data_IF_435429802526
#
_entry.id   IF_435429802526
#
_cell.length_a   1.000
_cell.length_b   1.000
_cell.length_c   1.000
_cell.angle_alpha   90.00
_cell.angle_beta   90.00
_cell.angle_gamma   90.00
#
_symmetry.space_group_name_H-M   'P 1'
#
loop_
_entity.id
_entity.type
_entity.pdbx_description
1 polymer ?
#
# COMPACT_ATOMS: atom_id res chain seq x y z
N UNK A 1 12.78 -2.70 2.71
CA UNK A 1 12.38 -3.67 2.75
C UNK A 1 12.29 -4.55 1.08
N UNK A 2 12.82 -5.55 1.26
CA UNK A 2 12.86 -6.43 0.18
C UNK A 2 11.78 -6.34 -0.68
N UNK A 3 11.43 -6.84 -2.19
CA UNK A 3 10.38 -7.34 -2.47
C UNK A 3 10.08 -8.96 -2.12
N UNK A 4 10.83 -9.31 -2.03
CA UNK A 4 10.55 -10.74 -1.77
C UNK A 4 9.97 -11.05 -0.04
N UNK A 5 10.54 -10.30 0.66
CA UNK A 5 10.17 -10.34 2.15
C UNK A 5 8.47 -10.08 2.30
N UNK A 6 8.36 -9.12 1.57
CA UNK A 6 6.11 -8.65 1.07
C UNK A 6 5.66 -10.03 0.68
N UNK A 7 6.55 -10.68 -0.02
CA UNK A 7 5.69 -11.60 -1.28
C UNK A 7 5.82 -12.60 -0.66
N UNK A 8 6.45 -13.28 0.43
CA UNK A 8 6.70 -14.19 1.04
C UNK A 8 5.83 -14.46 2.30
N UNK A 9 5.68 -13.10 2.65
CA UNK A 9 4.82 -12.93 4.30
C UNK A 9 3.26 -13.14 3.32
N UNK A 10 2.78 -12.34 1.96
CA UNK A 10 1.78 -12.22 2.00
C UNK A 10 1.36 -14.08 1.18
N UNK A 11 1.76 -14.80 0.47
CA UNK A 11 1.81 -16.16 0.46
C UNK A 11 2.00 -16.88 2.09
N UNK A 12 2.44 -16.47 2.76
CA UNK A 12 2.36 -17.13 4.43
C UNK A 12 0.66 -17.30 4.99
N UNK A 13 0.10 -15.65 4.31
CA UNK A 13 -1.01 -15.53 4.79
C UNK A 13 -2.00 -16.01 4.80
N UNK A 14 -1.75 -16.06 2.94
CA UNK A 14 -2.63 -16.83 1.71
C UNK A 14 -2.62 -18.57 2.74
N UNK A 15 -1.92 -18.98 2.61
CA UNK A 15 -1.81 -20.84 2.84
C UNK A 15 -2.16 -20.68 4.16
N UNK A 16 -1.81 -19.84 4.76
CA UNK A 16 -2.15 -19.85 6.38
C UNK A 16 -1.36 -21.07 6.94
N UNK A 17 -0.12 -21.27 6.65
CA UNK A 17 0.68 -22.47 6.58
C UNK A 17 1.99 -22.24 6.62
N UNK A 18 3.19 -22.31 6.75
CA UNK A 18 4.63 -22.67 5.86
C UNK A 18 4.21 -23.01 4.63
N UNK A 19 4.58 -22.20 3.69
CA UNK A 19 4.60 -22.51 2.40
C UNK A 19 5.80 -22.71 2.02
N UNK A 20 6.59 -23.72 1.04
CA UNK A 20 7.47 -23.71 0.05
C UNK A 20 7.61 -23.32 -1.12
N UNK A 21 7.72 -22.04 -0.89
CA UNK A 21 7.60 -20.72 -2.24
C UNK A 21 8.67 -20.90 -3.34
N UNK A 22 8.20 -21.34 -4.54
CA UNK A 22 8.75 -21.70 -5.96
C UNK A 22 9.09 -20.25 -6.43
N UNK A 23 10.08 -20.11 -7.37
CA UNK A 23 10.75 -19.19 -7.97
C UNK A 23 9.23 -18.44 -9.07
N UNK A 24 8.51 -19.48 -9.50
CA UNK A 24 7.25 -18.78 -10.37
C UNK A 24 6.06 -18.38 -9.65
N UNK A 25 5.85 -18.57 -8.18
CA UNK A 25 5.23 -18.08 -7.32
C UNK A 25 5.97 -16.44 -6.66
N UNK A 26 7.26 -16.47 -6.86
CA UNK A 26 7.71 -15.15 -6.24
C UNK A 26 6.69 -14.07 -7.40
N UNK A 27 7.64 -14.48 -8.84
CA UNK A 27 7.10 -14.00 -10.33
C UNK A 27 5.96 -13.34 -10.04
N UNK A 28 4.89 -14.38 -9.74
CA UNK A 28 4.06 -14.55 -9.50
C UNK A 28 2.91 -12.90 -8.49
N UNK A 29 3.62 -13.11 -7.53
CA UNK A 29 3.17 -12.36 -5.68
C UNK A 29 3.56 -10.97 -6.66
N UNK A 30 5.02 -10.93 -7.88
CA UNK A 30 5.59 -9.57 -8.20
C UNK A 30 4.33 -9.09 -9.11
N UNK A 31 4.30 -9.61 -9.72
CA UNK A 31 3.31 -8.88 -10.96
C UNK A 31 1.90 -9.21 -10.12
N UNK A 32 0.96 -9.44 -9.41
CA UNK A 32 0.10 -8.85 -8.26
C UNK A 32 0.18 -7.82 -7.72
N UNK A 33 1.80 -7.80 -6.54
CA UNK A 33 1.96 -6.12 -6.14
C UNK A 33 2.14 -5.11 -6.82
N UNK A 34 2.57 -5.14 -8.31
CA UNK A 34 3.32 -3.88 -9.25
C UNK A 34 1.68 -3.54 -9.52
N UNK A 35 0.92 -4.80 -10.16
CA UNK A 35 -0.43 -4.22 -11.01
C UNK A 35 -1.44 -3.64 -9.11
N UNK A 36 -1.17 -4.27 -8.18
CA UNK A 36 -1.91 -3.63 -6.86
C UNK A 36 -1.71 -2.02 -6.73
N UNK A 37 -0.44 -1.92 -6.81
CA UNK A 37 0.28 -0.70 -6.62
C UNK A 37 -0.06 0.56 -7.63
N UNK A 38 0.32 -0.28 -8.61
CA UNK A 38 -0.49 0.86 -9.89
C UNK A 38 -1.62 1.24 -9.50
N UNK A 39 -2.47 0.48 -9.33
CA UNK A 39 -3.83 1.12 -9.41
C UNK A 39 -4.36 1.88 -7.82
N UNK A 40 -3.52 1.54 -7.17
CA UNK A 40 -3.42 2.62 -5.90
C UNK A 40 -2.88 3.89 -6.48
N UNK A 41 -2.04 3.90 -7.28
CA UNK A 41 -1.23 5.41 -7.90
C UNK A 41 -2.47 6.23 -8.59
N UNK A 42 -2.91 4.83 -9.03
CA UNK A 42 -3.99 5.58 -10.49
C UNK A 42 -5.05 5.97 -9.25
N UNK A 43 -5.79 5.57 -8.70
CA UNK A 43 -6.50 5.82 -7.41
C UNK A 43 -6.38 7.59 -7.27
N UNK A 44 -5.10 7.98 -7.44
CA UNK A 44 -4.39 9.19 -6.54
C UNK A 44 -3.82 9.29 -5.52
N UNK A 45 -3.54 7.55 -4.57
CA UNK A 45 -2.71 7.59 -3.74
C UNK A 45 -1.62 7.20 -4.19
N UNK A 46 -0.77 8.24 -4.04
CA UNK A 46 0.96 8.35 -3.77
C UNK A 46 1.67 8.23 -3.04
N UNK A 47 2.40 7.37 -3.02
CA UNK A 47 2.81 6.20 -1.82
C UNK A 47 4.66 6.34 -2.75
N UNK A 48 5.27 6.75 -3.01
CA UNK A 48 6.51 6.87 -3.83
C UNK A 48 6.79 5.54 -4.18
N UNK A 49 5.55 4.80 -4.83
CA UNK A 49 5.92 3.32 -5.06
C UNK A 49 6.52 3.01 -6.75
N UNK A 50 7.76 2.63 -6.89
CA UNK A 50 8.22 2.64 -8.13
C UNK A 50 8.21 1.24 -8.58
N UNK A 51 7.55 0.88 -9.80
CA UNK A 51 7.53 -0.18 -10.41
C UNK A 51 8.49 -1.07 -9.82
N UNK A 52 8.45 -2.58 -9.66
CA UNK A 52 9.49 -3.85 -9.27
C UNK A 52 9.71 -4.27 -10.19
N UNK A 53 11.37 -4.94 -10.94
CA UNK A 53 11.42 -5.56 -12.11
C UNK A 53 12.36 -6.98 -10.93
N UNK A 54 12.46 -7.28 -10.08
CA UNK A 54 12.95 -8.37 -9.65
C UNK A 54 12.37 -8.19 -7.78
N UNK A 55 12.31 -9.70 -7.48
CA UNK A 55 12.19 -9.83 -6.22
C UNK A 55 12.82 -9.14 -5.38
N UNK A 56 14.55 -8.74 -5.60
CA UNK A 56 15.15 -8.90 -4.49
C UNK A 56 15.22 -6.82 -4.65
N UNK A 57 14.62 -6.26 -5.34
CA UNK A 57 14.07 -4.95 -5.48
C UNK A 57 13.91 -4.26 -4.15
N UNK A 58 14.76 -3.21 -4.09
CA UNK A 58 14.03 -2.69 -2.44
C UNK A 58 12.36 -1.88 -2.71
N UNK A 59 11.37 -2.01 -1.71
CA UNK A 59 10.29 -1.51 -2.00
C UNK A 59 10.36 -0.01 -1.38
N UNK A 60 10.19 0.90 -2.38
CA UNK A 60 10.32 2.56 -2.14
C UNK A 60 9.31 3.11 -1.44
N UNK A 61 8.04 2.43 -0.74
CA UNK A 61 7.32 3.34 -0.17
C UNK A 61 7.41 3.24 1.57
N UNK A 62 6.90 4.01 2.51
CA UNK A 62 7.19 4.07 3.44
C UNK A 62 7.06 2.80 3.99
N UNK A 63 7.51 2.70 5.47
CA UNK A 63 7.30 1.32 6.55
C UNK A 63 6.00 1.15 7.01
N UNK A 64 5.23 2.35 6.98
CA UNK A 64 3.65 2.06 7.96
C UNK A 64 2.87 1.89 6.94
N UNK A 65 3.75 1.56 5.86
CA UNK A 65 2.21 0.91 4.64
C UNK A 65 2.82 -0.45 3.84
N UNK A 66 3.74 -0.67 4.57
CA UNK A 66 4.25 -2.46 4.53
C UNK A 66 3.33 -3.56 4.79
N UNK A 67 2.23 -3.29 5.80
CA UNK A 67 1.68 -4.41 5.99
C UNK A 67 0.48 -4.38 5.39
N UNK A 68 0.15 -3.30 5.46
CA UNK A 68 -1.30 -2.81 4.62
C UNK A 68 -0.79 -3.70 3.11
N UNK A 69 0.70 -3.58 2.37
CA UNK A 69 0.63 -3.67 1.47
C UNK A 69 0.50 -5.82 1.64
N UNK A 70 1.20 -6.41 2.36
CA UNK A 70 1.22 -7.66 2.94
C UNK A 70 -0.05 -7.92 3.25
N UNK A 71 -0.98 -7.24 3.12
CA UNK A 71 -2.38 -7.97 3.98
C UNK A 71 -3.28 -7.87 2.01
N UNK A 72 -3.21 -7.02 1.72
CA UNK A 72 -4.00 -6.59 0.46
C UNK A 72 -3.09 -7.62 -0.70
N UNK A 73 -1.88 -7.62 -0.51
CA UNK A 73 -1.74 -8.92 -1.40
C UNK A 73 -1.55 -10.05 -1.42
N UNK A 74 -2.00 -10.56 -0.20
CA UNK A 74 -2.73 -11.97 0.76
C UNK A 74 -4.09 -12.19 -0.05
N UNK A 75 -4.81 -11.49 0.23
CA UNK A 75 -6.27 -10.89 0.15
C UNK A 75 -6.47 -10.95 -1.90
N UNK A 76 -5.55 -10.63 -2.66
CA UNK A 76 -5.60 -10.77 -4.10
C UNK A 76 -4.88 -12.24 -4.25
N UNK A 77 -3.99 -12.83 -3.70
CA UNK A 77 -3.42 -14.43 -4.14
C UNK A 77 -4.57 -15.28 -3.41
N UNK A 78 -5.20 -15.27 -2.93
CA UNK A 78 -6.17 -16.09 -1.88
C UNK A 78 -7.00 -16.87 -3.30
N UNK A 79 -7.34 -16.43 -3.93
CA UNK A 79 -8.55 -17.30 -5.07
C UNK A 79 -7.76 -18.13 -5.79
N UNK A 80 -6.30 -17.50 -5.91
CA UNK A 80 -5.13 -18.66 -7.08
C UNK A 80 -4.68 -19.84 -5.86
N UNK A 81 -4.53 -19.57 -4.48
CA UNK A 81 -3.32 -20.71 -3.97
C UNK A 81 -4.27 -20.77 -2.31
N UNK A 82 -5.38 -20.83 -2.42
CA UNK A 82 -5.85 -21.37 -1.51
C UNK A 82 -7.37 -21.48 -1.49
N UNK A 83 -8.13 -22.73 -1.47
CA UNK A 83 -9.65 -23.10 -1.91
C UNK A 83 -10.54 -22.69 -1.55
N UNK A 84 -10.54 -22.08 0.11
CA UNK A 84 -11.34 -21.93 0.76
C UNK A 84 -11.38 -20.66 0.70
N UNK A 85 -12.50 -20.40 1.06
CA UNK A 85 -13.42 -18.96 1.08
C UNK A 85 -12.25 -18.05 1.91
N UNK A 86 -12.06 -16.34 1.62
CA UNK A 86 -10.97 -15.32 1.98
C UNK A 86 -11.55 -15.42 3.53
N UNK A 87 -10.67 -15.49 4.08
CA UNK A 87 -10.80 -15.26 5.93
C UNK A 87 -11.30 -13.52 5.70
N UNK A 88 -12.22 -14.22 6.63
CA UNK A 88 -12.74 -12.42 6.81
C UNK A 88 -11.63 -11.58 8.19
N UNK A 89 -10.49 -11.92 8.48
CA UNK A 89 -9.79 -11.10 9.37
C UNK A 89 -8.82 -10.85 8.23
N UNK A 90 -8.39 -11.68 7.30
CA UNK A 90 -7.92 -10.82 6.13
C UNK A 90 -8.42 -9.76 5.28
N UNK A 91 -9.41 -10.31 4.93
CA UNK A 91 -10.53 -9.33 4.40
C UNK A 91 -10.44 -7.71 4.77
N UNK A 92 -10.69 -7.99 6.28
CA UNK A 92 -10.71 -6.57 6.79
C UNK A 92 -9.79 -5.98 7.10
N UNK A 93 -8.10 -6.91 7.31
CA UNK A 93 -7.27 -6.30 7.55
C UNK A 93 -6.93 -5.42 6.16
N UNK A 94 -7.02 -6.45 4.86
CA UNK A 94 -6.80 -5.36 3.61
C UNK A 94 -7.61 -4.21 3.49
N UNK A 95 -8.58 -4.17 3.93
CA UNK A 95 -9.65 -3.15 3.83
C UNK A 95 -9.07 -1.90 5.09
N UNK A 96 -8.60 -1.99 6.21
CA UNK A 96 -8.07 -1.01 6.76
C UNK A 96 -6.62 -0.54 6.42
N UNK A 97 -5.80 -1.43 5.74
CA UNK A 97 -4.64 -1.56 5.27
C UNK A 97 -5.03 -0.31 4.05
N UNK A 98 -5.92 -0.63 3.09
CA UNK A 98 -6.24 0.75 2.05
C UNK A 98 -6.23 1.97 3.00
N UNK A 99 -6.99 1.98 4.16
CA UNK A 99 -7.74 3.41 4.74
C UNK A 99 -5.87 4.06 5.20
N UNK A 100 -5.05 3.06 5.73
CA UNK A 100 -4.08 3.67 6.13
C UNK A 100 -3.23 4.27 5.20
N UNK A 101 -3.17 3.23 3.80
CA UNK A 101 -2.51 4.11 2.61
C UNK A 101 -3.18 5.37 2.25
N UNK A 102 -4.19 5.69 2.05
CA UNK A 102 -5.15 6.69 1.95
C UNK A 102 -4.14 7.84 2.74
N UNK A 103 -4.67 7.43 3.73
CA UNK A 103 -4.22 8.37 5.28
C UNK A 103 -2.43 9.23 5.01
N UNK A 104 -2.08 7.73 4.92
CA UNK A 104 -0.16 8.37 4.81
C UNK A 104 0.12 8.87 3.49
N UNK A 105 -0.92 8.70 2.52
CA UNK A 105 -0.65 9.54 1.57
C UNK A 105 -1.24 10.85 1.47
N UNK A 106 -2.02 11.51 2.42
CA UNK A 106 -2.32 12.93 2.67
C UNK A 106 -1.36 13.59 3.72
N UNK A 107 -0.81 12.39 4.65
CA UNK A 107 0.14 12.93 5.37
C UNK A 107 1.53 13.23 4.36
N UNK A 108 1.52 12.76 3.52
CA UNK A 108 3.01 12.47 2.12
C UNK A 108 3.13 13.84 1.83
N UNK A 109 1.51 14.42 1.47
CA UNK A 109 1.59 15.16 -0.05
C UNK A 109 1.37 16.65 0.61
N UNK A 110 0.38 16.39 1.63
CA UNK A 110 -0.39 17.71 2.24
C UNK A 110 1.06 18.53 2.85
N UNK A 111 2.13 18.37 3.22
CA UNK A 111 2.89 19.76 3.69
C UNK A 111 3.44 20.34 2.31
N UNK A 112 3.86 19.23 0.84
CA UNK A 112 3.98 20.04 -0.23
C UNK A 112 2.81 20.92 -0.52
N UNK A 113 1.55 20.69 -0.43
CA UNK A 113 0.59 21.53 -1.18
C UNK A 113 0.53 22.21 -0.59
N UNK A 114 0.66 22.71 1.15
CA UNK A 114 0.63 24.01 2.20
C UNK A 114 1.26 25.38 1.31
N UNK A 115 0.88 25.51 0.23
CA UNK A 115 1.11 27.16 0.18
C UNK A 115 1.45 27.64 1.53
N UNK A 116 3.02 28.55 1.86
CA UNK A 116 3.15 29.59 2.64
C UNK A 116 2.26 31.01 2.97
N UNK A 117 1.68 31.28 1.88
CA UNK A 117 0.73 32.04 1.31
C UNK A 117 -0.08 32.16 1.86
N UNK A 118 -0.89 30.67 1.83
CA UNK A 118 -2.25 30.62 2.18
C UNK A 118 -2.72 31.38 3.16
N UNK A 119 -3.76 32.61 2.70
CA UNK A 119 -4.91 33.30 3.93
C UNK A 119 -5.23 32.30 4.38
N UNK A 120 -5.27 32.85 5.87
CA UNK A 120 -5.20 31.81 6.79
C UNK A 120 -6.87 32.92 7.10
N UNK A 121 -7.15 32.66 6.77
CA UNK A 121 -7.33 33.17 7.11
C UNK A 121 -8.78 33.84 6.79
N UNK A 122 -8.88 33.70 7.08
CA UNK A 122 -9.57 33.85 6.47
C UNK A 122 -9.28 34.21 6.71
N UNK A 123 -9.67 34.58 7.32
CA UNK A 123 -9.37 35.26 7.15
C UNK A 123 -9.24 35.34 7.59
N UNK A 124 -9.35 35.70 8.31
CA UNK A 124 -9.44 36.58 7.97
C UNK A 124 -8.71 36.94 7.77
N UNK A 125 -8.94 37.23 8.50
CA UNK A 125 -8.03 38.03 8.08
C UNK A 125 -8.29 38.25 8.35
N UNK A 126 -8.92 38.75 8.67
CA UNK A 126 -8.33 39.32 8.20
C UNK A 126 -9.00 39.73 8.10
N UNK A 127 -9.23 39.68 8.42
CA UNK A 127 -8.65 40.62 8.55
C UNK A 127 -8.93 41.00 8.50
N UNK A 128 -8.94 41.02 8.90
CA UNK A 128 -8.45 41.22 8.73
C UNK A 128 -8.51 41.75 8.61
N UNK A 129 -8.61 42.49 8.72
CA UNK A 129 -7.93 42.79 8.45
C UNK A 129 -7.93 43.08 8.48
N UNK A 130 -7.97 42.50 8.53
CA UNK A 130 -7.89 43.03 7.71
C UNK A 130 -7.51 42.67 8.10
N UNK A 131 -7.72 42.81 7.98
CA UNK A 131 -7.69 43.03 7.55
C UNK A 131 -7.36 42.73 7.58
#
# INVERSE_FOLDING_TARGET
>A
MKARVIIERAFYETVQSKYNIEPVDLKDGLRYLNRFMARIDAQGVELGYTALTSVDDVVTVPDTVILAMVKNLASLLWPQYNTSKLNPLIKLAAKRGLDAMRSQAINVIQPAQYPSTLPRGSGNQDGNFDD
#
